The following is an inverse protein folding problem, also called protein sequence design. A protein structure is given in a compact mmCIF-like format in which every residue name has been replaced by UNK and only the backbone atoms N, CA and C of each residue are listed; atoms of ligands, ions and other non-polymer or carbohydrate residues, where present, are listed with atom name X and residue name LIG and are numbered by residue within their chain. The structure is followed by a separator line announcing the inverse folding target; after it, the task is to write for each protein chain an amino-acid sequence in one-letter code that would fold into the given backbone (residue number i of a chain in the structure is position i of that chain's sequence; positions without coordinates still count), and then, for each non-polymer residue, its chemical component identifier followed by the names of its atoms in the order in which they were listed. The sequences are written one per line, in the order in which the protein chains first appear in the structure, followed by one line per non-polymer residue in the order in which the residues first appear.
data_IF_387202052684
#
_entry.id   IF_387202052684
#
_cell.length_a   1.000
_cell.length_b   1.000
_cell.length_c   1.000
_cell.angle_alpha   90.00
_cell.angle_beta   90.00
_cell.angle_gamma   90.00
#
_symmetry.space_group_name_H-M   'P 1'
#
loop_
_entity.id
_entity.type
_entity.pdbx_description
1 polymer ?
#
# COMPACT_ATOMS: atom_id res chain seq x y z
N UNK A 1 -12.34 22.24 18.89
CA UNK A 1 -12.47 21.00 18.76
C UNK A 1 -13.50 20.24 17.96
N UNK A 2 -13.95 20.95 17.01
CA UNK A 2 -14.95 20.42 15.88
C UNK A 2 -13.81 19.45 14.77
N UNK A 3 -12.85 19.74 14.35
CA UNK A 3 -11.69 19.21 13.99
C UNK A 3 -11.34 17.94 13.93
N UNK A 4 -11.54 17.87 15.66
CA UNK A 4 -10.48 16.47 16.00
C UNK A 4 -11.75 15.30 15.89
N UNK A 5 -13.42 15.95 15.92
CA UNK A 5 -14.28 15.18 15.54
C UNK A 5 -14.81 14.53 14.11
N UNK A 6 -14.52 15.79 13.75
CA UNK A 6 -14.57 15.61 11.94
C UNK A 6 -13.29 14.02 11.38
N UNK A 7 -12.11 14.34 12.27
CA UNK A 7 -11.21 13.46 11.94
C UNK A 7 -11.38 12.11 12.06
N UNK A 8 -11.64 12.21 13.72
CA UNK A 8 -12.45 11.06 14.25
C UNK A 8 -13.59 10.15 13.58
N UNK A 9 -14.63 10.81 12.87
CA UNK A 9 -16.13 10.18 12.49
C UNK A 9 -15.34 9.85 11.02
N UNK A 10 -14.81 10.19 10.22
CA UNK A 10 -13.72 9.99 9.11
C UNK A 10 -12.83 8.63 9.58
N UNK A 11 -12.15 8.40 10.29
CA UNK A 11 -11.25 7.26 10.66
C UNK A 11 -12.24 6.29 10.88
N UNK A 12 -13.31 6.37 12.07
CA UNK A 12 -14.67 5.68 12.03
C UNK A 12 -15.05 4.67 10.84
N UNK A 13 -15.18 5.62 9.60
CA UNK A 13 -15.57 5.51 8.42
C UNK A 13 -15.05 4.46 7.90
N UNK A 14 -13.67 4.62 7.98
CA UNK A 14 -12.37 3.82 7.25
C UNK A 14 -12.39 2.66 7.84
N UNK A 15 -12.67 2.83 8.94
CA UNK A 15 -12.44 0.81 9.85
C UNK A 15 -13.55 0.33 9.55
N UNK A 16 -14.61 1.24 9.85
CA UNK A 16 -15.85 -0.07 9.36
C UNK A 16 -16.07 -0.39 7.63
N UNK A 17 -15.77 0.27 7.20
CA UNK A 17 -15.53 -0.23 5.65
C UNK A 17 -14.26 -1.31 5.46
N UNK A 18 -13.59 -1.19 6.10
CA UNK A 18 -12.06 -2.43 5.96
C UNK A 18 -12.78 -3.70 6.56
N UNK A 19 -13.43 -3.49 7.96
CA UNK A 19 -13.62 -4.78 8.41
C UNK A 19 -15.29 -5.34 7.88
N UNK A 20 -15.55 -4.68 6.69
CA UNK A 20 -16.33 -5.65 6.08
C UNK A 20 -15.95 -6.63 5.26
N UNK A 21 -14.78 -6.91 4.92
CA UNK A 21 -13.82 -7.17 4.06
C UNK A 21 -12.84 -8.15 4.76
N UNK A 22 -12.49 -7.86 5.70
CA UNK A 22 -11.51 -8.25 6.89
C UNK A 22 -11.93 -8.55 8.57
N UNK A 23 -11.58 -9.95 8.79
CA UNK A 23 -12.16 -10.21 10.04
C UNK A 23 -11.05 -10.42 10.97
N UNK A 24 -11.36 -9.79 12.47
CA UNK A 24 -10.47 -10.46 13.74
C UNK A 24 -9.24 -10.00 13.02
N UNK A 25 -8.95 -8.68 12.53
CA UNK A 25 -7.38 -7.82 12.37
C UNK A 25 -7.80 -6.56 12.86
N UNK A 26 -8.47 -5.78 13.73
CA UNK A 26 -9.11 -4.45 14.01
C UNK A 26 -7.46 -4.05 14.59
N UNK A 27 -6.80 -4.78 15.83
CA UNK A 27 -5.99 -3.85 15.85
C UNK A 27 -5.08 -3.42 15.01
N UNK A 28 -4.37 -4.04 13.74
CA UNK A 28 -3.36 -3.78 12.76
C UNK A 28 -4.17 -3.09 11.81
N UNK A 29 -5.25 -3.20 11.37
CA UNK A 29 -6.23 -1.91 10.72
C UNK A 29 -5.76 -0.81 11.53
N UNK A 30 -5.98 -0.61 12.97
CA UNK A 30 -5.78 0.86 13.88
C UNK A 30 -4.04 1.03 13.71
N UNK A 31 -3.40 0.53 13.66
CA UNK A 31 -1.96 0.64 13.93
C UNK A 31 -1.78 1.28 12.34
N UNK A 32 -2.24 0.49 11.66
CA UNK A 32 -1.87 1.08 9.87
C UNK A 32 -2.45 2.04 9.63
N UNK A 33 -3.79 2.92 9.86
CA UNK A 33 -4.33 4.30 10.08
C UNK A 33 -3.23 5.02 10.83
N UNK A 34 -3.15 4.54 11.77
CA UNK A 34 -2.23 5.57 12.89
C UNK A 34 -0.88 6.09 11.84
N UNK A 35 -0.22 4.94 11.51
CA UNK A 35 0.95 4.99 10.66
C UNK A 35 1.17 5.61 9.31
N UNK A 36 -0.26 5.70 9.13
CA UNK A 36 -0.78 6.23 7.25
C UNK A 36 -0.88 7.92 8.13
N UNK A 37 -1.65 8.41 9.06
CA UNK A 37 -1.62 9.75 9.53
C UNK A 37 -0.75 10.33 10.14
N UNK A 38 0.69 9.55 10.59
CA UNK A 38 1.69 10.11 10.94
C UNK A 38 2.93 10.05 9.84
N UNK A 39 2.59 10.04 8.03
CA UNK A 39 3.28 9.49 7.14
C UNK A 39 4.11 8.20 7.23
N UNK A 40 4.00 7.33 8.17
CA UNK A 40 4.63 6.21 8.50
C UNK A 40 4.45 4.72 7.54
N UNK A 41 5.68 4.06 7.60
CA UNK A 41 5.67 3.05 7.07
C UNK A 41 5.26 1.64 8.05
N UNK A 42 4.38 0.96 7.28
CA UNK A 42 4.06 -0.42 8.21
C UNK A 42 4.16 -1.56 7.42
N UNK A 43 5.26 -2.30 8.43
CA UNK A 43 5.44 -4.20 8.34
C UNK A 43 4.44 -4.56 8.68
N UNK A 44 4.11 -5.63 7.89
CA UNK A 44 2.61 -6.24 8.03
C UNK A 44 3.55 -8.09 8.30
N UNK A 45 4.53 -7.94 9.30
CA UNK A 45 4.66 -9.36 10.22
C UNK A 45 3.66 -10.56 10.17
N UNK A 46 3.36 -11.91 10.09
CA UNK A 46 2.48 -12.66 10.45
C UNK A 46 2.65 -14.07 9.55
N UNK A 47 2.10 -15.27 9.88
CA UNK A 47 2.31 -15.96 8.99
C UNK A 47 1.46 -16.06 7.40
N UNK A 48 2.26 -16.99 6.58
CA UNK A 48 1.41 -16.59 4.78
C UNK A 48 0.07 -16.85 5.37
N UNK A 49 -0.77 -16.48 3.96
CA UNK A 49 -2.25 -16.84 4.37
C UNK A 49 -3.34 -16.23 5.54
N UNK A 50 -2.77 -15.24 6.16
CA UNK A 50 -3.43 -13.94 6.59
C UNK A 50 -4.50 -12.71 6.35
N UNK A 51 -4.55 -12.74 5.27
CA UNK A 51 -4.99 -11.64 4.92
C UNK A 51 -4.31 -9.90 4.57
N UNK A 52 -3.21 -10.20 5.05
CA UNK A 52 -2.14 -9.15 5.20
C UNK A 52 -1.87 -8.01 3.60
N UNK A 53 -2.32 -8.26 2.79
CA UNK A 53 -2.21 -8.29 1.34
C UNK A 53 -3.97 -7.57 0.96
N UNK A 54 -4.80 -8.38 1.13
CA UNK A 54 -6.37 -7.91 1.61
C UNK A 54 -6.36 -6.87 2.44
N UNK A 55 -5.41 -6.75 3.72
CA UNK A 55 -5.53 -5.21 4.53
C UNK A 55 -4.97 -4.26 3.81
N UNK A 56 -3.87 -4.08 3.09
CA UNK A 56 -3.46 -3.25 2.71
C UNK A 56 -4.14 -2.76 1.37
N UNK A 57 -5.02 -3.39 0.49
CA UNK A 57 -5.45 -3.39 -0.61
C UNK A 57 -6.81 -2.81 0.26
N UNK A 58 -7.55 -3.40 0.77
CA UNK A 58 -8.88 -2.59 1.74
C UNK A 58 -8.53 -1.44 2.04
N UNK A 59 -7.93 -1.06 3.03
CA UNK A 59 -6.96 0.17 3.47
C UNK A 59 -6.93 1.29 2.53
N UNK A 60 -6.13 0.64 1.21
CA UNK A 60 -5.91 1.45 0.46
C UNK A 60 -7.32 1.97 -0.56
N UNK A 61 -8.10 1.23 -1.10
CA UNK A 61 -9.53 1.43 -1.38
C UNK A 61 -10.54 2.10 -0.41
N UNK A 62 -10.51 2.20 0.78
CA UNK A 62 -11.00 2.72 1.60
C UNK A 62 -10.83 4.24 1.77
N UNK A 63 -9.55 4.59 1.25
CA UNK A 63 -9.10 6.05 1.55
C UNK A 63 -9.00 6.69 -0.15
N UNK A 64 -9.52 5.83 -1.13
CA UNK A 64 -9.66 6.03 -2.68
C UNK A 64 -8.07 6.11 -2.83
N UNK A 65 -6.91 5.58 -2.52
CA UNK A 65 -5.49 5.43 -2.95
C UNK A 65 -5.48 3.94 -4.03
N UNK A 66 -3.98 4.17 -5.02
CA UNK A 66 -3.38 3.35 -5.62
C UNK A 66 -3.07 2.51 -4.75
N UNK A 67 -3.22 1.36 -5.05
CA UNK A 67 -2.90 0.02 -4.45
C UNK A 67 -1.54 -0.38 -5.22
N UNK A 68 -0.53 -0.73 -4.90
CA UNK A 68 0.58 -1.51 -5.83
C UNK A 68 1.13 -2.50 -4.93
N UNK A 69 1.51 -4.02 -5.49
CA UNK A 69 2.13 -4.87 -4.70
C UNK A 69 3.43 -5.10 -5.82
N UNK A 70 4.79 -5.14 -4.81
CA UNK A 70 5.68 -5.38 -5.07
C UNK A 70 6.20 -6.62 -4.34
N UNK A 71 6.56 -7.44 -5.12
CA UNK A 71 7.00 -9.16 -4.59
C UNK A 71 8.21 -9.49 -4.85
N UNK A 72 9.07 -9.37 -3.82
CA UNK A 72 10.77 -9.68 -3.93
C UNK A 72 10.99 -10.84 -4.27
N UNK A 73 11.29 -11.48 -5.09
CA UNK A 73 11.59 -12.68 -5.53
C UNK A 73 13.52 -12.67 -5.40
N UNK A 74 14.40 -13.57 -5.38
CA UNK A 74 15.71 -13.31 -5.15
C UNK A 74 16.62 -13.18 -6.63
N UNK A 75 15.59 -13.35 -7.43
CA UNK A 75 16.63 -12.68 -8.92
C UNK A 75 15.43 -11.58 -9.58
N UNK A 76 15.00 -10.65 -8.58
CA UNK A 76 14.39 -8.95 -9.66
C UNK A 76 15.59 -8.11 -8.56
N UNK A 77 15.87 -7.28 -9.83
CA UNK A 77 16.82 -6.07 -9.76
C UNK A 77 14.86 -5.26 -9.84
N UNK A 78 15.02 -4.55 -8.19
CA UNK A 78 14.00 -4.37 -8.19
C UNK A 78 13.25 -3.43 -9.24
N UNK A 79 11.72 -3.52 -9.72
CA UNK A 79 11.22 -2.48 -10.66
C UNK A 79 11.43 -1.28 -10.35
N UNK A 80 11.58 -0.85 -9.22
CA UNK A 80 11.28 0.82 -8.59
C UNK A 80 12.77 1.69 -8.52
N UNK A 81 14.02 0.83 -9.42
CA UNK A 81 15.14 0.87 -9.77
C UNK A 81 15.12 1.19 -11.40
N UNK A 82 13.90 0.70 -12.51
CA UNK A 82 13.89 0.21 -13.57
C UNK A 82 13.08 1.72 -14.50
N UNK A 83 12.31 2.52 -13.63
CA UNK A 83 11.53 3.47 -14.17
C UNK A 83 12.18 4.56 -14.23
N UNK A 84 13.19 4.74 -14.14
CA UNK A 84 14.03 6.05 -14.15
C UNK A 84 15.52 5.71 -15.39
N UNK A 85 15.54 4.49 -15.89
CA UNK A 85 16.43 3.83 -16.82
C UNK A 85 16.31 4.43 -17.83
N UNK A 86 16.69 5.46 -18.85
CA UNK A 86 16.50 6.16 -20.47
C UNK A 86 16.82 4.67 -20.76
N UNK A 87 16.17 4.25 -21.66
CA UNK A 87 15.95 3.12 -22.61
C UNK A 87 17.30 3.87 -23.92
N UNK A 88 18.56 2.96 -23.77
CA UNK A 88 19.18 3.75 -24.67
C UNK A 88 18.18 2.69 -26.21
N UNK A 89 18.40 4.22 -27.47
CA UNK A 89 18.55 3.58 -28.18
C UNK A 89 19.53 3.07 -28.86
N UNK A 90 19.18 2.10 -29.18
CA UNK A 90 20.53 1.22 -29.96
C UNK A 90 20.70 2.64 -31.28
N UNK A 91 21.81 2.39 -31.44
CA UNK A 91 22.10 3.86 -32.77
C UNK A 91 22.05 2.81 -34.03
N UNK A 92 21.47 3.55 -34.96
CA UNK A 92 21.33 2.90 -36.40
C UNK A 92 22.69 3.39 -36.85
N UNK A 93 23.08 2.10 -37.39
CA UNK A 93 24.11 2.32 -38.36
C UNK A 93 23.74 1.98 -39.55
N UNK A 94 23.28 3.18 -40.34
CA UNK A 94 22.96 3.22 -41.31
C UNK A 94 24.59 2.42 -42.33
N UNK A 95 23.47 1.91 -43.29
CA UNK A 95 24.08 0.91 -44.00
C UNK A 95 24.39 1.62 -45.04
N UNK A 96 26.37 1.55 -45.50
CA UNK A 96 26.24 1.98 -46.74
C UNK A 96 26.77 0.44 -47.59
#
# INVERSE_FOLDING_TARGET
MSDIALVTNTAKKIITNVEQVIVGKRPQLILSLVAWFCEGHVLLEDVPGVAKTMLARALARSVGCNFKRVQFTPDQVAPVLQADIPRRQPANHERR
#
